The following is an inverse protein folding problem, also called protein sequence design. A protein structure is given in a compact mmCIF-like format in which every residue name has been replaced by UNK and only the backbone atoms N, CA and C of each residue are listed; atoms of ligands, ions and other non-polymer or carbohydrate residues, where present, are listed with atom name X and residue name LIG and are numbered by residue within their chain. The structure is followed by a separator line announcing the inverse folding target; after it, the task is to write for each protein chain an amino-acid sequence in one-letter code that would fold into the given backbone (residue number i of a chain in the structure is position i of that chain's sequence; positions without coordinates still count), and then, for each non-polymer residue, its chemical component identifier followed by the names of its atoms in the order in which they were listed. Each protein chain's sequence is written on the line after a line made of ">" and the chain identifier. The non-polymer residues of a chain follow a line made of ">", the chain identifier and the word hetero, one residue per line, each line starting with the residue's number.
data_IF_351184467163
#
_entry.id   IF_351184467163
#
_cell.length_a   1.000
_cell.length_b   1.000
_cell.length_c   1.000
_cell.angle_alpha   90.00
_cell.angle_beta   90.00
_cell.angle_gamma   90.00
#
_symmetry.space_group_name_H-M   'P 1'
#
loop_
_entity.id
_entity.type
_entity.pdbx_description
1 polymer ?
#
# COMPACT_ATOMS: atom_id res chain seq x y z
N UNK A 1 7.10 8.22 15.41
CA UNK A 1 6.12 7.12 14.96
C UNK A 1 6.59 5.65 14.94
N UNK A 2 5.91 4.77 15.18
CA UNK A 2 6.51 3.62 14.62
C UNK A 2 6.06 3.62 13.39
N UNK A 3 6.64 2.99 12.41
CA UNK A 3 6.50 3.16 11.04
C UNK A 3 6.56 1.51 10.48
N UNK A 4 5.62 0.90 10.49
CA UNK A 4 4.89 -0.49 9.97
C UNK A 4 4.10 -0.67 8.70
N UNK A 5 4.94 -1.68 8.16
CA UNK A 5 4.29 -2.19 6.79
C UNK A 5 2.76 -1.81 6.63
N UNK A 6 2.27 -1.64 5.66
CA UNK A 6 2.91 -2.09 4.12
C UNK A 6 3.49 -0.42 3.92
N UNK A 7 3.34 0.76 4.66
CA UNK A 7 3.25 2.34 4.05
C UNK A 7 4.24 2.78 4.58
N UNK A 8 5.83 1.93 4.52
CA UNK A 8 6.89 2.72 5.40
C UNK A 8 7.71 3.92 4.48
N UNK A 9 7.70 4.62 5.20
CA UNK A 9 9.14 5.61 4.56
C UNK A 9 9.88 4.79 3.50
N UNK A 10 10.07 5.59 2.33
CA UNK A 10 10.80 4.79 1.52
C UNK A 10 9.75 3.85 0.51
N UNK A 11 9.01 3.55 0.53
CA UNK A 11 8.44 2.32 -0.12
C UNK A 11 7.55 3.55 -1.26
N UNK A 12 7.32 2.85 -2.51
CA UNK A 12 6.36 3.82 -3.43
C UNK A 12 5.51 2.40 -3.75
N UNK A 13 3.92 3.36 -3.44
CA UNK A 13 2.55 2.89 -3.60
C UNK A 13 2.45 2.08 -4.60
N UNK A 14 2.52 2.79 -5.57
CA UNK A 14 2.26 2.80 -7.16
C UNK A 14 3.27 1.62 -7.52
N UNK A 15 4.30 1.18 -7.24
CA UNK A 15 5.20 0.22 -7.54
C UNK A 15 5.00 -1.24 -7.08
N UNK A 16 4.29 -1.19 -5.68
CA UNK A 16 4.07 -2.04 -4.94
C UNK A 16 2.76 -2.71 -5.04
N UNK A 17 1.85 -1.16 -5.45
CA UNK A 17 0.50 -2.14 -6.42
C UNK A 17 0.68 -3.10 -7.33
N UNK A 18 1.69 -2.00 -8.07
CA UNK A 18 1.58 -3.40 -9.62
C UNK A 18 2.58 -4.34 -9.20
N UNK A 19 3.16 -4.66 -8.25
CA UNK A 19 4.06 -5.93 -8.14
C UNK A 19 3.33 -6.98 -7.82
N UNK A 20 2.16 -6.86 -6.73
CA UNK A 20 1.57 -7.65 -6.42
C UNK A 20 0.13 -7.68 -8.00
N UNK A 21 -0.07 -6.88 -8.16
CA UNK A 21 -1.51 -7.49 -9.99
C UNK A 21 -0.03 -8.22 -10.47
N UNK A 22 1.02 -7.98 -10.42
CA UNK A 22 1.68 -9.20 -11.69
C UNK A 22 2.36 -9.80 -11.08
N UNK A 23 1.96 -10.02 -10.18
CA UNK A 23 2.13 -11.34 -9.20
C UNK A 23 0.63 -12.25 -9.41
N UNK A 24 -0.04 -12.20 -10.85
CA UNK A 24 -0.35 -13.59 -11.09
C UNK A 24 0.16 -14.98 -10.92
N UNK A 25 -1.11 -15.66 -11.18
CA UNK A 25 -0.82 -17.04 -10.75
C UNK A 25 0.70 -17.73 -10.90
N UNK A 26 1.38 -17.16 -12.27
CA UNK A 26 2.54 -17.32 -12.80
C UNK A 26 3.57 -17.41 -12.03
N UNK A 27 4.03 -16.96 -10.72
CA UNK A 27 4.85 -17.16 -9.83
C UNK A 27 4.65 -18.87 -9.53
N UNK A 28 4.76 -19.50 -10.08
CA UNK A 28 4.34 -21.01 -9.59
C UNK A 28 5.56 -21.30 -8.72
N UNK A 29 4.79 -21.31 -7.33
CA UNK A 29 5.63 -21.98 -6.44
C UNK A 29 5.67 -23.76 -6.73
N UNK A 30 6.45 -24.02 -7.21
CA UNK A 30 7.00 -25.42 -7.34
C UNK A 30 7.24 -25.89 -5.87
N UNK A 31 5.94 -26.74 -5.77
CA UNK A 31 6.43 -27.53 -4.56
C UNK A 31 6.67 -28.90 -5.20
N UNK A 32 7.68 -29.43 -5.13
CA UNK A 32 9.05 -30.86 -5.23
C UNK A 32 9.03 -31.42 -3.45
N UNK A 33 8.86 -32.68 -3.70
CA UNK A 33 8.65 -33.80 -3.40
C UNK A 33 9.57 -34.44 -2.63
N UNK A 34 11.16 -34.40 -1.86
CA UNK A 34 12.00 -35.01 -1.60
C UNK A 34 11.57 -36.46 -1.15
N UNK A 35 12.15 -37.57 -1.74
CA UNK A 35 11.50 -38.78 -1.60
C UNK A 35 13.86 -39.72 -1.35
N UNK A 36 13.16 -40.89 -0.65
CA UNK A 36 14.80 -41.28 -0.40
C UNK A 36 14.59 -42.60 -1.13
N UNK A 37 15.81 -43.39 -1.50
CA UNK A 37 15.72 -44.17 -2.56
C UNK A 37 16.02 -45.61 -1.09
N UNK A 38 15.26 -46.42 -0.31
CA UNK A 38 14.86 -47.47 0.16
C UNK A 38 16.22 -48.27 0.30
N UNK A 39 16.66 -48.76 -1.43
CA UNK A 39 17.99 -49.69 -1.19
C UNK A 39 18.94 -49.08 -1.88
N UNK A 40 19.08 -47.82 -2.14
CA UNK A 40 20.65 -47.11 -2.42
C UNK A 40 20.80 -45.54 -1.34
N UNK A 41 19.79 -45.36 -0.64
CA UNK A 41 19.75 -44.26 0.19
C UNK A 41 19.99 -43.36 -0.46
N UNK A 42 19.89 -42.75 -1.54
CA UNK A 42 19.99 -41.53 -2.60
C UNK A 42 18.58 -40.74 -2.18
N UNK A 43 19.08 -39.59 -2.15
CA UNK A 43 17.54 -38.40 -2.28
C UNK A 43 17.28 -37.54 -3.51
N UNK A 44 16.18 -37.91 -4.11
CA UNK A 44 15.75 -37.18 -5.55
C UNK A 44 14.68 -36.29 -4.93
N UNK A 45 14.80 -35.58 -5.92
CA UNK A 45 13.44 -34.66 -6.00
C UNK A 45 12.57 -34.96 -7.17
N UNK A 46 11.13 -34.60 -6.66
CA UNK A 46 9.89 -34.82 -7.66
C UNK A 46 9.19 -33.60 -7.90
N UNK A 47 8.32 -33.81 -8.83
CA UNK A 47 7.47 -32.52 -8.97
C UNK A 47 5.89 -33.46 -8.63
N UNK A 48 5.43 -32.39 -8.44
CA UNK A 48 3.79 -33.34 -7.58
C UNK A 48 3.27 -33.99 -8.71
N UNK A 49 3.19 -33.70 -9.83
CA UNK A 49 2.96 -34.39 -11.41
C UNK A 49 3.37 -35.78 -11.83
N UNK A 50 4.89 -35.70 -10.81
CA UNK A 50 5.65 -37.51 -11.11
C UNK A 50 5.15 -38.31 -10.97
N UNK A 51 5.28 -39.56 -10.74
CA UNK A 51 3.69 -40.45 -10.38
C UNK A 51 5.12 -41.71 -10.11
N UNK A 52 6.62 -41.45 -10.18
CA UNK A 52 7.74 -42.60 -10.06
C UNK A 52 7.48 -42.37 -8.25
N UNK A 53 7.37 -41.26 -7.66
CA UNK A 53 7.44 -41.33 -5.77
C UNK A 53 6.25 -42.17 -5.79
N UNK A 54 5.16 -42.63 -6.05
CA UNK A 54 4.19 -42.90 -5.36
C UNK A 54 4.55 -44.67 -5.46
N UNK A 55 5.64 -45.14 -5.82
CA UNK A 55 5.77 -46.50 -5.12
C UNK A 55 6.82 -46.23 -4.11
N UNK A 56 5.85 -46.76 -2.94
CA UNK A 56 6.17 -47.32 -1.44
C UNK A 56 7.10 -48.33 -1.06
N UNK A 57 7.26 -48.90 -1.62
CA UNK A 57 8.31 -50.33 -2.33
C UNK A 57 9.47 -49.86 -2.39
N UNK A 58 10.24 -48.48 -3.00
CA UNK A 58 11.31 -48.03 -3.73
C UNK A 58 11.50 -46.93 -2.89
N UNK A 59 10.46 -45.97 -2.94
CA UNK A 59 10.98 -44.62 -2.12
C UNK A 59 9.95 -44.25 -0.80
N UNK A 60 10.94 -43.50 -0.10
CA UNK A 60 10.04 -43.11 1.12
C UNK A 60 10.52 -41.95 1.14
N UNK A 61 9.35 -41.21 1.34
CA UNK A 61 9.06 -39.24 1.83
C UNK A 61 10.27 -38.96 2.77
N UNK A 62 10.93 -38.16 2.99
CA UNK A 62 11.49 -37.41 3.76
C UNK A 62 11.12 -35.98 3.99
N UNK A 63 10.95 -35.13 2.69
CA UNK A 63 10.35 -33.52 3.20
C UNK A 63 9.75 -32.76 1.85
N UNK A 64 9.67 -32.08 2.15
CA UNK A 64 8.42 -30.80 0.59
C UNK A 64 9.23 -29.41 0.77
N UNK A 65 9.55 -29.57 0.21
CA UNK A 65 10.22 -28.15 -0.49
C UNK A 65 8.95 -27.37 -1.47
N UNK A 66 9.41 -26.10 -1.05
CA UNK A 66 8.42 -24.84 -1.97
C UNK A 66 9.75 -24.60 -2.30
N UNK A 67 10.11 -24.33 -3.67
CA UNK A 67 10.46 -23.88 -4.45
C UNK A 67 10.07 -22.72 -5.27
N UNK A 68 10.85 -21.52 -4.89
CA UNK A 68 10.31 -19.90 -5.19
C UNK A 68 10.13 -19.20 -4.31
N UNK A 69 10.39 -17.52 -4.83
CA UNK A 69 10.79 -16.82 -3.89
C UNK A 69 9.18 -16.29 -3.67
N UNK A 70 8.57 -16.51 -2.58
CA UNK A 70 7.60 -16.53 -2.11
C UNK A 70 7.51 -14.58 -1.96
N UNK A 71 7.02 -14.11 -2.94
CA UNK A 71 7.18 -12.26 -2.82
C UNK A 71 6.57 -12.03 -1.35
N UNK A 72 6.87 -11.27 -1.06
CA UNK A 72 6.33 -10.36 0.53
C UNK A 72 5.20 -9.87 0.07
N UNK A 73 3.89 -10.69 -0.72
CA UNK A 73 2.80 -9.95 -0.57
C UNK A 73 1.97 -9.15 0.27
N UNK A 74 2.26 -7.74 -0.58
CA UNK A 74 1.57 -6.80 1.24
C UNK A 74 0.21 -6.61 0.29
N UNK A 75 -0.78 -7.49 1.32
CA UNK A 75 -2.20 -7.94 0.95
C UNK A 75 -3.23 -6.17 1.14
N UNK A 76 -2.32 -5.42 1.67
CA UNK A 76 -3.05 -4.37 2.29
C UNK A 76 -2.63 -3.26 0.97
N UNK A 77 -1.51 -3.22 0.36
CA UNK A 77 -1.34 -2.55 -0.55
C UNK A 77 -2.08 -2.77 -1.83
N UNK A 78 -2.75 -3.58 -2.42
CA UNK A 78 -3.46 -3.94 -3.26
C UNK A 78 -4.69 -3.60 -3.19
N UNK A 79 -5.25 -3.39 -2.11
CA UNK A 79 -6.88 -2.06 -1.65
C UNK A 79 -6.82 -0.64 -1.48
N UNK A 80 -5.20 -0.24 -1.78
CA UNK A 80 -4.97 1.33 -2.22
C UNK A 80 -5.80 1.47 -3.30
N UNK A 81 -7.48 1.98 -2.82
CA UNK A 81 -7.56 2.79 -4.59
C UNK A 81 -8.42 4.34 -3.63
N UNK A 82 -8.13 4.90 -4.42
CA UNK A 82 -8.54 6.40 -4.50
C UNK A 82 -9.93 6.75 -5.52
N UNK A 83 -10.76 7.29 -5.01
CA UNK A 83 -12.07 7.50 -6.40
C UNK A 83 -12.56 8.43 -5.72
N UNK A 84 -13.14 9.22 -7.23
CA UNK A 84 -13.85 10.56 -7.18
C UNK A 84 -14.98 9.82 -7.76
N UNK A 85 -16.05 9.87 -6.85
CA UNK A 85 -17.51 8.96 -7.23
C UNK A 85 -17.28 7.84 -7.48
N UNK A 86 -17.49 7.51 -8.64
CA UNK A 86 -17.44 6.45 -9.27
C UNK A 86 -16.14 6.31 -9.82
N UNK A 87 -15.23 6.79 -10.58
CA UNK A 87 -14.29 6.80 -11.17
C UNK A 87 -13.00 6.62 -10.42
N UNK A 88 -12.09 5.43 -10.84
CA UNK A 88 -10.80 5.16 -10.08
C UNK A 88 -9.88 6.37 -10.48
N UNK A 89 -9.75 7.02 -9.44
CA UNK A 89 -8.12 7.83 -9.58
C UNK A 89 -6.51 7.86 -9.22
N UNK A 90 -6.51 6.42 -8.60
CA UNK A 90 -5.55 5.93 -7.63
C UNK A 90 -4.20 6.37 -8.86
N UNK A 91 -3.87 5.64 -9.88
CA UNK A 91 -2.66 5.58 -10.50
C UNK A 91 -2.31 7.15 -10.90
N UNK A 92 -3.25 8.00 -11.27
CA UNK A 92 -3.01 9.60 -11.85
C UNK A 92 -2.86 10.06 -10.64
N UNK A 93 -3.33 9.72 -9.74
CA UNK A 93 -3.25 10.63 -8.17
C UNK A 93 -1.56 10.36 -7.83
N UNK A 94 -1.09 9.17 -8.08
CA UNK A 94 0.18 8.08 -7.55
C UNK A 94 0.94 8.96 -8.50
N UNK A 95 1.06 8.77 -9.87
CA UNK A 95 1.85 9.38 -10.94
C UNK A 95 2.19 10.42 -10.58
N UNK A 96 1.22 11.70 -10.02
CA UNK A 96 1.78 12.97 -10.14
C UNK A 96 3.62 13.44 -9.35
N UNK A 97 4.10 14.02 -10.81
CA UNK A 97 5.34 14.19 -10.67
C UNK A 97 5.67 14.79 -9.41
N UNK A 98 7.06 15.03 -8.99
CA UNK A 98 7.44 15.92 -7.39
C UNK A 98 6.67 15.69 -6.47
N UNK A 99 6.38 16.48 -5.62
CA UNK A 99 6.19 16.16 -4.31
C UNK A 99 4.77 16.22 -3.80
N UNK A 100 3.87 15.59 -3.71
CA UNK A 100 2.85 15.03 -3.71
C UNK A 100 2.14 14.81 -1.84
N UNK A 101 1.25 16.02 -1.11
CA UNK A 101 0.86 15.87 0.08
C UNK A 101 -0.73 14.98 0.28
N UNK A 102 -0.70 14.51 0.70
CA UNK A 102 -1.92 13.56 1.50
C UNK A 102 -2.25 13.98 2.42
N UNK A 103 -3.05 14.58 2.31
CA UNK A 103 -3.99 15.15 3.78
C UNK A 103 -4.80 14.36 3.80
N UNK A 104 -4.76 13.52 5.39
CA UNK A 104 -5.69 12.40 5.25
C UNK A 104 -6.48 12.53 6.73
N UNK A 105 -7.50 12.64 6.43
CA UNK A 105 -8.61 13.21 7.34
C UNK A 105 -9.92 11.69 7.56
N UNK A 106 -9.85 11.60 8.60
CA UNK A 106 -10.46 10.03 9.08
C UNK A 106 -12.30 10.81 8.74
N UNK A 107 -12.00 11.86 9.37
CA UNK A 107 -13.74 13.04 10.17
C UNK A 107 -13.26 14.15 9.87
N UNK A 108 -14.16 14.86 8.98
CA UNK A 108 -13.78 16.29 8.68
C UNK A 108 -14.45 17.36 10.60
N UNK A 109 -15.32 16.49 10.85
CA UNK A 109 -16.27 16.90 12.13
C UNK A 109 -15.38 17.14 13.36
N UNK A 110 -14.07 16.42 13.09
CA UNK A 110 -13.13 16.49 14.14
C UNK A 110 -11.82 16.63 14.15
N UNK A 111 -11.66 17.76 13.00
CA UNK A 111 -10.40 18.25 12.95
C UNK A 111 -11.00 19.69 14.38
N UNK A 112 -9.57 19.71 14.93
CA UNK A 112 -9.65 20.91 16.12
C UNK A 112 -9.12 21.97 15.11
N UNK A 113 -9.53 23.00 15.37
CA UNK A 113 -8.88 24.39 15.41
C UNK A 113 -7.42 25.05 15.05
N UNK A 114 -6.55 24.43 15.63
CA UNK A 114 -5.30 24.28 15.61
C UNK A 114 -4.82 23.57 14.48
N UNK A 115 -5.40 22.20 14.24
CA UNK A 115 -5.55 21.55 12.94
C UNK A 115 -5.52 21.88 12.09
N UNK A 116 -7.02 22.63 11.64
CA UNK A 116 -7.31 22.90 10.60
C UNK A 116 -6.15 24.64 10.08
N UNK A 117 -5.81 25.35 11.26
CA UNK A 117 -4.86 26.63 10.85
C UNK A 117 -3.86 26.11 10.42
N UNK A 118 -3.44 24.89 11.15
CA UNK A 118 -1.94 24.08 10.31
C UNK A 118 -1.96 23.76 8.79
N UNK A 119 -3.29 22.84 8.55
CA UNK A 119 -3.24 22.27 7.13
C UNK A 119 -3.50 23.67 6.71
N UNK A 120 -4.25 24.73 6.67
CA UNK A 120 -4.23 26.22 6.17
C UNK A 120 -2.88 26.41 5.46
N UNK A 121 -1.98 26.28 6.69
CA UNK A 121 -0.53 27.02 6.35
C UNK A 121 0.25 25.97 5.71
N UNK A 122 0.05 25.19 5.29
CA UNK A 122 0.56 23.68 4.72
C UNK A 122 0.02 23.96 3.46
N UNK A 123 -1.21 24.49 3.15
CA UNK A 123 -1.79 23.86 1.83
C UNK A 123 -1.02 25.41 1.18
N UNK A 124 -2.00 26.37 1.72
CA UNK A 124 -0.71 27.56 0.86
C UNK A 124 0.77 27.41 0.70
N UNK A 125 1.63 27.22 2.01
CA UNK A 125 3.18 26.67 1.32
C UNK A 125 3.86 26.25 0.26
N UNK A 126 3.14 24.98 0.64
CA UNK A 126 3.05 23.40 -0.39
C UNK A 126 2.50 24.16 -2.14
N UNK A 127 1.42 25.06 -2.12
CA UNK A 127 1.20 25.42 -3.68
C UNK A 127 2.23 26.64 -4.54
N UNK A 128 2.47 27.55 -3.46
CA UNK A 128 3.72 28.48 -3.57
C UNK A 128 4.91 27.35 -3.72
N UNK A 129 5.25 26.63 -2.96
CA UNK A 129 6.41 25.91 -3.58
C UNK A 129 6.75 24.74 -4.96
N UNK A 130 5.31 24.92 -5.39
CA UNK A 130 5.03 24.14 -6.61
C UNK A 130 4.69 22.76 -6.73
N UNK A 131 4.76 22.11 -5.07
CA UNK A 131 3.83 20.66 -4.65
C UNK A 131 2.48 20.78 -5.16
N UNK A 132 1.87 19.59 -4.84
CA UNK A 132 0.79 19.21 -5.22
C UNK A 132 0.16 18.63 -3.66
N UNK A 133 -1.00 19.05 -3.73
CA UNK A 133 -1.90 18.89 -2.68
C UNK A 133 -3.07 18.56 -2.71
N UNK A 134 -3.46 16.95 -2.53
CA UNK A 134 -4.67 16.17 -2.52
C UNK A 134 -5.20 16.25 -0.50
N UNK A 135 -6.85 16.04 -1.06
CA UNK A 135 -7.04 15.24 0.39
C UNK A 135 -7.83 13.85 0.69
N UNK A 136 -7.45 13.21 1.35
CA UNK A 136 -8.15 11.79 1.08
C UNK A 136 -8.99 11.32 2.20
N UNK A 137 -10.15 10.93 2.47
CA UNK A 137 -11.19 10.77 3.50
C UNK A 137 -11.71 9.67 3.04
N UNK A 138 -12.54 8.59 4.03
CA UNK A 138 -13.46 7.73 4.15
C UNK A 138 -15.12 8.03 4.03
N UNK A 139 -14.82 9.26 4.54
CA UNK A 139 -16.28 10.06 4.68
C UNK A 139 -16.53 10.84 3.11
N UNK A 140 -18.42 10.39 2.80
CA UNK A 140 -19.14 10.95 1.81
C UNK A 140 -18.91 12.18 1.37
N UNK A 141 -17.76 12.38 0.38
CA UNK A 141 -17.99 13.88 -0.44
C UNK A 141 -18.91 14.10 -0.94
N UNK A 142 -19.07 15.56 -0.55
CA UNK A 142 -20.27 16.23 -0.91
C UNK A 142 -19.92 17.50 -2.32
N UNK A 143 -20.67 17.47 -3.09
CA UNK A 143 -20.23 18.08 -4.33
C UNK A 143 -19.47 17.92 -5.19
N UNK A 144 -18.30 18.77 -5.57
CA UNK A 144 -17.07 18.32 -6.94
C UNK A 144 -15.98 17.86 -5.89
N UNK A 145 -16.14 16.78 -5.09
CA UNK A 145 -14.76 16.30 -4.21
C UNK A 145 -13.81 17.42 -4.26
N UNK A 146 -14.17 18.63 -3.73
CA UNK A 146 -12.91 19.66 -3.42
C UNK A 146 -13.30 20.10 -2.43
N UNK A 147 -12.49 20.64 -1.53
CA UNK A 147 -11.90 20.94 0.39
C UNK A 147 -11.40 21.64 0.87
N UNK A 148 -11.69 22.48 1.30
CA UNK A 148 -10.80 24.07 1.49
C UNK A 148 -10.55 23.81 3.52
N UNK A 149 -9.17 23.73 3.97
CA UNK A 149 -8.84 24.13 5.23
C UNK A 149 -8.71 25.38 5.77
N UNK A 150 -9.55 25.77 6.47
CA UNK A 150 -9.87 26.88 7.22
C UNK A 150 -10.58 28.07 5.49
N UNK A 151 -9.34 28.96 5.33
CA UNK A 151 -9.16 30.09 4.08
C UNK A 151 -8.39 29.51 2.77
N UNK A 152 -7.73 28.32 3.29
CA UNK A 152 -6.97 27.84 2.30
C UNK A 152 -7.26 27.96 0.75
N UNK A 153 -6.77 28.03 -0.13
CA UNK A 153 -6.99 27.28 -1.41
C UNK A 153 -7.84 25.86 -1.74
N UNK A 154 -8.67 26.22 -2.19
CA UNK A 154 -9.29 24.24 -2.44
C UNK A 154 -8.49 23.52 -3.15
N UNK A 155 -8.44 22.13 -2.68
CA UNK A 155 -7.91 20.96 -2.83
C UNK A 155 -8.41 19.66 -3.18
N UNK A 156 -8.61 19.47 -4.37
CA UNK A 156 -9.26 18.01 -4.75
C UNK A 156 -9.52 17.38 -3.57
N UNK A 157 -10.35 16.48 -2.95
CA UNK A 157 -10.55 15.68 -1.73
C UNK A 157 -11.10 14.23 -3.09
N UNK A 158 -10.79 13.08 -2.22
CA UNK A 158 -10.76 11.76 -3.02
C UNK A 158 -11.03 10.74 -1.72
N UNK A 159 -12.10 9.70 -2.43
CA UNK A 159 -12.95 8.96 -1.32
C UNK A 159 -11.86 7.66 -1.15
N UNK A 160 -11.13 6.80 -0.08
CA UNK A 160 -10.32 5.60 0.29
C UNK A 160 -11.21 5.55 1.16
N UNK A 161 -10.70 3.75 1.60
CA UNK A 161 -11.15 2.99 2.21
C UNK A 161 -10.62 3.89 3.54
N UNK A 162 -11.38 3.28 4.56
CA UNK A 162 -10.63 3.54 6.06
C UNK A 162 -10.36 2.95 6.89
N UNK A 163 -10.35 1.78 6.68
CA UNK A 163 -9.05 0.47 6.65
C UNK A 163 -7.47 0.80 6.57
N UNK A 164 -7.37 0.79 4.98
CA UNK A 164 -6.69 1.27 4.21
C UNK A 164 -5.44 2.98 4.95
N UNK A 165 -6.70 4.16 5.32
CA UNK A 165 -6.48 5.09 5.96
C UNK A 165 -5.76 4.62 6.88
N UNK A 166 -6.24 4.40 7.87
CA UNK A 166 -5.52 4.30 9.13
C UNK A 166 -4.48 3.32 9.35
N UNK A 167 -4.01 2.58 8.56
CA UNK A 167 -3.11 1.88 8.52
C UNK A 167 -2.05 2.60 7.91
N UNK A 168 -2.22 3.18 6.87
CA UNK A 168 -1.22 4.39 6.42
C UNK A 168 -0.71 5.14 7.16
N UNK A 169 -1.77 5.84 8.01
CA UNK A 169 -1.75 7.50 9.33
C UNK A 169 -2.32 6.87 10.30
N UNK A 170 -1.70 6.51 11.63
CA UNK A 170 -2.53 5.93 12.57
C UNK A 170 -2.68 7.48 13.82
N UNK A 171 -3.41 8.18 13.41
CA UNK A 171 -3.86 9.57 13.58
C UNK A 171 -5.05 9.86 12.66
N UNK A 172 -6.07 10.57 13.28
CA UNK A 172 -7.73 11.08 12.67
C UNK A 172 -6.98 11.87 11.46
N UNK A 173 -6.42 12.92 11.72
CA UNK A 173 -5.42 14.03 10.89
C UNK A 173 -4.25 13.99 10.90
N UNK A 174 -3.75 13.90 9.55
CA UNK A 174 -2.02 14.43 9.02
C UNK A 174 -1.89 14.58 7.70
N UNK A 175 -0.49 13.98 7.94
CA UNK A 175 -0.17 14.40 5.96
C UNK A 175 0.48 12.86 6.18
N UNK A 176 0.46 12.42 4.36
CA UNK A 176 1.32 11.49 3.97
C UNK A 176 2.30 12.25 3.07
N UNK A 177 3.18 12.57 2.83
CA UNK A 177 4.03 13.39 1.65
C UNK A 177 4.86 12.26 0.76
N UNK A 178 4.52 12.16 -0.19
CA UNK A 178 5.17 11.28 -1.74
C UNK A 178 6.03 12.53 -2.24
N UNK A 179 7.42 12.08 -2.55
CA UNK A 179 8.14 12.57 -3.96
C UNK A 179 8.14 11.30 -5.18
N UNK A 180 8.11 11.86 -5.83
CA UNK A 180 7.74 10.79 -7.63
C UNK A 180 7.32 9.52 -6.97
N UNK A 181 5.93 9.49 -5.76
CA UNK A 181 5.28 8.75 -5.83
C UNK A 181 5.70 7.48 -4.61
N UNK A 182 6.85 7.76 -4.35
CA UNK A 182 7.38 7.45 -2.66
C UNK A 182 7.19 7.73 -1.09
N UNK A 183 7.07 7.46 -0.36
CA UNK A 183 6.49 7.78 0.89
C UNK A 183 7.69 8.43 1.35
N UNK A 184 7.83 9.76 1.78
CA UNK A 184 9.55 10.55 1.82
C UNK A 184 9.13 10.95 3.03
N UNK A 185 7.85 11.33 3.77
CA UNK A 185 7.33 11.96 5.40
C UNK A 185 5.84 11.38 5.59
N UNK A 186 5.98 10.82 6.91
CA UNK A 186 4.46 11.04 7.84
C UNK A 186 4.25 11.85 9.07
N UNK A 187 3.32 12.81 9.11
CA UNK A 187 2.88 13.67 10.00
C UNK A 187 1.89 14.07 10.44
N UNK A 188 1.16 13.35 12.09
CA UNK A 188 0.18 13.75 12.91
C UNK A 188 0.07 15.22 12.62
N UNK A 189 -1.29 15.55 12.67
CA UNK A 189 -1.74 17.00 12.74
C UNK A 189 -1.20 17.99 13.63
N UNK A 190 -0.64 17.38 14.98
CA UNK A 190 0.21 18.20 15.85
C UNK A 190 1.64 18.53 15.47
N UNK A 191 2.14 17.62 14.36
CA UNK A 191 3.48 17.59 14.20
C UNK A 191 3.93 18.40 12.96
N UNK A 192 2.89 18.64 12.44
CA UNK A 192 2.55 19.76 11.42
C UNK A 192 3.23 21.07 11.59
N UNK A 193 4.04 22.15 11.16
CA UNK A 193 4.71 23.55 11.42
C UNK A 193 3.76 24.13 10.73
#
# INVERSE_FOLDING_TARGET
>A
MIDFLPYKIGVNIREEMHASSAAGPEGELQTVLVYRNRMTGEEREFALDDTEWQDDTVWEWVDTKILGEVPEMNPMIEEFALRNGAEDVTDRVLATPGRLYLICVTRFDRIGRRCEDRLERLVERALQEGAHVVCITPEPLQGNGIHSFGKSTPVPCYNIDGSTLKTMLRAHTGIVVLDDGVIADKRNCRDID
#
